data_IF_709767813540
#
_entry.id   IF_709767813540
#
_cell.length_a   1.000
_cell.length_b   1.000
_cell.length_c   1.000
_cell.angle_alpha   90.00
_cell.angle_beta   90.00
_cell.angle_gamma   90.00
#
_symmetry.space_group_name_H-M   'P 1'
#
loop_
_entity.id
_entity.type
_entity.pdbx_description
1 polymer ?
#
# COMPACT_ATOMS: atom_id res chain seq x y z
N UNK A 1 -0.12 -0.21 -31.70
CA UNK A 1 -1.04 0.71 -31.30
C UNK A 1 -0.11 2.46 -31.06
N UNK A 2 0.13 3.06 -31.30
CA UNK A 2 1.25 3.93 -31.30
C UNK A 2 0.77 5.22 -30.07
N UNK A 3 -0.90 5.19 -30.43
CA UNK A 3 -1.87 6.52 -29.72
C UNK A 3 -2.50 6.01 -28.68
N UNK A 4 -2.45 4.66 -28.10
CA UNK A 4 -3.40 3.92 -27.33
C UNK A 4 -2.89 4.83 -26.03
N UNK A 5 -4.24 5.44 -24.97
CA UNK A 5 -3.53 6.32 -24.08
C UNK A 5 -4.06 5.14 -22.96
N UNK A 6 -5.41 4.51 -22.98
CA UNK A 6 -5.93 3.48 -21.88
C UNK A 6 -6.44 2.86 -22.69
N UNK A 7 -5.97 1.74 -21.55
CA UNK A 7 -6.70 0.05 -22.17
C UNK A 7 -6.97 -0.50 -21.12
N UNK A 8 -8.53 -0.83 -21.01
CA UNK A 8 -8.74 -1.90 -19.73
C UNK A 8 -9.48 -3.22 -20.66
N UNK A 9 -8.51 -4.37 -19.82
CA UNK A 9 -8.79 -5.55 -20.26
C UNK A 9 -9.61 -6.66 -18.98
N UNK A 10 -10.57 -7.05 -19.45
CA UNK A 10 -11.50 -7.58 -18.54
C UNK A 10 -11.99 -8.96 -19.32
N UNK A 11 -11.36 -10.24 -18.35
CA UNK A 11 -12.39 -11.53 -18.36
C UNK A 11 -11.15 -12.58 -19.65
N UNK A 12 -9.71 -11.77 -20.01
CA UNK A 12 -9.74 -12.31 -21.05
C UNK A 12 -8.60 -13.77 -20.63
N UNK A 13 -9.47 -14.48 -20.81
CA UNK A 13 -8.61 -15.58 -19.97
C UNK A 13 -7.72 -16.69 -20.81
N UNK A 14 -7.92 -15.98 -22.45
CA UNK A 14 -6.65 -16.87 -22.92
C UNK A 14 -5.17 -15.79 -23.04
N UNK A 15 -5.34 -14.61 -22.38
CA UNK A 15 -4.26 -13.05 -22.59
C UNK A 15 -2.95 -14.02 -21.28
N UNK A 16 -1.91 -14.33 -21.89
CA UNK A 16 -0.68 -14.54 -21.36
C UNK A 16 0.09 -13.44 -20.76
N UNK A 17 0.09 -12.12 -21.94
CA UNK A 17 1.36 -10.94 -22.16
C UNK A 17 0.05 -9.90 -22.63
N UNK A 18 0.92 -8.95 -21.96
CA UNK A 18 0.35 -7.48 -22.82
C UNK A 18 1.69 -7.37 -23.52
N UNK A 19 1.13 -7.04 -24.96
CA UNK A 19 2.74 -6.24 -25.86
C UNK A 19 3.12 -4.84 -25.36
N UNK A 20 3.94 -4.55 -25.95
CA UNK A 20 4.23 -3.24 -26.21
C UNK A 20 3.39 -1.93 -25.89
N UNK A 21 3.02 -1.23 -25.07
CA UNK A 21 2.61 -0.09 -25.22
C UNK A 21 2.85 1.42 -25.08
N UNK A 22 4.12 2.04 -25.72
CA UNK A 22 4.63 2.94 -25.47
C UNK A 22 4.00 4.21 -25.27
N UNK A 23 3.08 4.58 -25.14
CA UNK A 23 2.17 5.27 -25.52
C UNK A 23 1.22 5.47 -24.36
N UNK A 24 1.18 3.83 -23.83
CA UNK A 24 -0.16 3.87 -23.04
C UNK A 24 0.17 4.77 -21.53
N UNK A 25 -0.78 5.19 -20.76
CA UNK A 25 -1.03 6.36 -19.67
C UNK A 25 -1.46 5.50 -18.47
N UNK A 26 -2.92 4.62 -18.93
CA UNK A 26 -3.13 4.15 -17.52
C UNK A 26 -3.76 2.39 -17.96
N UNK A 27 -3.86 1.63 -17.54
CA UNK A 27 -3.96 0.27 -17.58
C UNK A 27 -4.83 -0.55 -16.63
N UNK A 28 -6.43 -0.66 -16.85
CA UNK A 28 -6.35 -1.64 -15.75
C UNK A 28 -6.79 -3.19 -16.73
N UNK A 29 -6.10 -4.32 -15.63
CA UNK A 29 -6.21 -5.66 -16.08
C UNK A 29 -7.35 -5.99 -14.91
N UNK A 30 -8.57 -7.14 -15.39
CA UNK A 30 -9.35 -7.58 -14.37
C UNK A 30 -9.79 -8.99 -14.65
N UNK A 31 -9.36 -10.12 -14.25
CA UNK A 31 -9.95 -11.62 -13.91
C UNK A 31 -9.08 -12.15 -15.37
N UNK A 32 -7.89 -11.71 -15.27
CA UNK A 32 -7.17 -12.47 -16.49
C UNK A 32 -5.93 -13.50 -16.05
N UNK A 33 -6.80 -14.61 -15.80
CA UNK A 33 -6.50 -15.51 -15.19
C UNK A 33 -4.67 -16.68 -15.60
N UNK A 34 -4.52 -16.26 -16.96
CA UNK A 34 -3.74 -16.87 -17.43
C UNK A 34 -2.22 -15.26 -17.84
N UNK A 35 -2.75 -14.44 -17.43
CA UNK A 35 -1.78 -13.29 -17.58
C UNK A 35 -0.71 -13.73 -16.63
N UNK A 36 0.96 -13.53 -17.47
CA UNK A 36 1.92 -13.62 -15.96
C UNK A 36 2.81 -12.41 -16.09
N UNK A 37 2.70 -11.70 -17.08
CA UNK A 37 3.57 -10.72 -17.25
C UNK A 37 3.24 -9.29 -17.98
N UNK A 38 3.28 -8.01 -17.66
CA UNK A 38 3.06 -7.07 -18.18
C UNK A 38 4.72 -6.32 -18.98
N UNK A 39 4.12 -6.03 -19.76
CA UNK A 39 5.39 -5.78 -21.18
C UNK A 39 5.79 -4.18 -21.04
N UNK A 40 6.59 -3.83 -21.95
CA UNK A 40 6.73 -2.35 -21.69
C UNK A 40 6.04 -1.51 -21.74
N UNK A 41 6.35 -0.61 -20.94
CA UNK A 41 4.91 0.58 -21.03
C UNK A 41 5.74 2.37 -19.93
N UNK A 42 6.54 3.08 -20.83
CA UNK A 42 7.12 3.58 -20.39
C UNK A 42 6.70 4.85 -20.02
N UNK A 43 5.39 5.14 -20.75
CA UNK A 43 4.80 6.20 -20.56
C UNK A 43 3.66 5.87 -19.15
N UNK A 44 3.53 4.52 -18.73
CA UNK A 44 2.51 4.58 -17.78
C UNK A 44 2.20 5.46 -16.65
N UNK A 45 1.67 5.74 -15.94
CA UNK A 45 1.26 6.50 -15.07
C UNK A 45 0.30 5.75 -13.81
N UNK A 46 -0.36 5.31 -14.40
CA UNK A 46 -1.59 4.75 -13.90
C UNK A 46 -1.43 2.92 -14.01
N UNK A 47 -1.47 1.68 -13.07
CA UNK A 47 -1.56 0.47 -13.32
C UNK A 47 -2.72 -0.05 -12.17
N UNK A 48 -3.93 -0.73 -12.71
CA UNK A 48 -4.53 -1.74 -11.79
C UNK A 48 -4.68 -2.79 -12.19
N UNK A 49 -4.44 -3.76 -11.75
CA UNK A 49 -4.42 -5.76 -11.62
C UNK A 49 -5.42 -6.12 -10.53
N UNK A 50 -6.45 -6.78 -11.25
CA UNK A 50 -6.98 -7.55 -10.00
C UNK A 50 -7.68 -9.10 -10.52
N UNK A 51 -7.67 -9.83 -9.79
CA UNK A 51 -7.85 -10.93 -9.83
C UNK A 51 -7.28 -11.58 -10.71
N UNK A 52 -5.93 -11.45 -11.20
CA UNK A 52 -4.93 -12.02 -12.11
C UNK A 52 -4.17 -13.24 -11.04
N UNK A 53 -4.96 -14.17 -11.24
CA UNK A 53 -4.12 -15.63 -9.97
C UNK A 53 -2.96 -16.21 -10.46
N UNK A 54 -2.77 -15.52 -12.02
CA UNK A 54 -0.74 -15.97 -12.27
C UNK A 54 -0.02 -15.03 -12.57
N UNK A 55 -0.54 -13.73 -12.12
CA UNK A 55 0.56 -12.90 -11.89
C UNK A 55 1.67 -12.90 -11.38
N UNK A 56 2.85 -12.85 -11.68
CA UNK A 56 4.21 -12.70 -10.92
C UNK A 56 4.87 -11.59 -10.55
N UNK A 57 4.86 -10.65 -11.70
CA UNK A 57 5.68 -9.61 -11.58
C UNK A 57 4.53 -8.59 -12.18
N UNK A 58 4.58 -7.40 -11.83
CA UNK A 58 3.19 -6.10 -12.44
C UNK A 58 4.02 -4.85 -12.71
N UNK A 59 5.60 -5.16 -12.39
CA UNK A 59 6.27 -3.45 -12.51
C UNK A 59 7.66 -3.89 -12.99
N UNK A 60 8.14 -3.15 -13.48
CA UNK A 60 10.14 -3.44 -13.28
C UNK A 60 10.73 -1.82 -13.89
N UNK A 61 12.00 -2.03 -14.18
CA UNK A 61 12.50 -0.65 -14.46
C UNK A 61 11.96 -0.26 -16.13
N UNK A 62 11.42 -1.15 -16.71
CA UNK A 62 10.68 -0.24 -17.93
C UNK A 62 9.33 0.22 -17.75
N UNK A 63 8.92 0.92 -16.45
CA UNK A 63 7.82 1.70 -16.00
C UNK A 63 8.07 2.99 -15.33
N UNK A 64 8.93 3.77 -15.75
CA UNK A 64 9.35 4.83 -14.31
C UNK A 64 8.58 5.89 -14.37
N UNK A 65 7.17 6.01 -15.39
CA UNK A 65 6.74 7.30 -14.89
C UNK A 65 5.37 6.54 -13.60
N UNK A 66 5.46 5.41 -13.78
CA UNK A 66 4.26 4.87 -12.95
C UNK A 66 4.06 5.74 -11.35
N UNK A 67 2.79 6.38 -11.10
CA UNK A 67 2.45 7.44 -9.95
C UNK A 67 1.87 6.48 -9.37
N UNK A 68 0.79 5.78 -9.46
CA UNK A 68 -0.37 5.21 -8.89
C UNK A 68 -0.59 3.62 -9.00
N UNK A 69 -0.58 2.63 -8.12
CA UNK A 69 -0.49 1.23 -8.51
C UNK A 69 -1.76 0.75 -7.52
N UNK A 70 -2.43 0.04 -7.93
CA UNK A 70 -3.36 -0.54 -7.02
C UNK A 70 -3.30 -2.28 -7.92
N UNK A 71 -3.28 -3.05 -6.79
CA UNK A 71 -3.16 -4.72 -6.80
C UNK A 71 -4.23 -5.42 -5.56
N UNK A 72 -4.46 -6.12 -6.28
CA UNK A 72 -5.84 -6.95 -5.48
C UNK A 72 -5.68 -8.02 -6.33
N UNK A 73 -6.19 -9.49 -5.11
CA UNK A 73 -6.30 -10.48 -5.51
C UNK A 73 -5.63 -11.04 -6.08
N UNK A 74 -3.74 -11.08 -6.12
CA UNK A 74 -2.70 -11.65 -6.93
C UNK A 74 -1.93 -12.68 -6.18
N UNK A 75 -2.80 -14.27 -6.11
CA UNK A 75 -2.33 -15.29 -5.53
C UNK A 75 -0.72 -15.33 -5.87
N UNK A 76 0.36 -15.53 -6.91
CA UNK A 76 1.58 -15.54 -7.63
C UNK A 76 2.49 -14.36 -7.12
N UNK A 77 1.61 -13.36 -6.79
CA UNK A 77 2.89 -11.98 -6.46
C UNK A 77 3.55 -11.97 -5.26
N UNK A 78 4.84 -12.22 -5.68
CA UNK A 78 5.30 -12.24 -4.55
C UNK A 78 6.09 -11.11 -3.52
N UNK A 79 6.40 -10.46 -4.62
CA UNK A 79 7.43 -9.50 -4.52
C UNK A 79 6.87 -8.02 -5.32
N UNK A 80 7.28 -6.93 -4.89
CA UNK A 80 7.17 -5.58 -6.40
C UNK A 80 8.92 -5.62 -6.65
N UNK A 81 9.24 -4.88 -7.92
CA UNK A 81 10.46 -4.61 -8.30
C UNK A 81 11.57 -4.25 -7.32
N UNK A 82 12.50 -3.72 -7.30
CA UNK A 82 13.26 -3.27 -6.48
C UNK A 82 13.24 -1.84 -6.21
N UNK A 83 12.73 -1.24 -7.25
CA UNK A 83 12.82 0.35 -7.61
C UNK A 83 11.67 0.93 -8.58
N UNK A 84 10.76 1.77 -7.88
CA UNK A 84 9.82 2.24 -8.35
C UNK A 84 9.64 4.19 -7.88
N UNK A 85 10.36 4.75 -8.77
CA UNK A 85 10.95 5.86 -8.23
C UNK A 85 10.00 7.05 -8.17
N UNK A 86 8.99 7.08 -9.27
CA UNK A 86 7.87 8.10 -9.40
C UNK A 86 6.52 7.49 -8.66
N UNK A 87 6.48 6.37 -7.83
CA UNK A 87 5.18 5.82 -6.63
C UNK A 87 4.88 7.09 -6.29
N UNK A 88 3.78 7.90 -6.23
CA UNK A 88 2.97 8.61 -5.19
C UNK A 88 1.76 7.56 -4.32
N UNK A 89 1.27 6.62 -4.91
CA UNK A 89 0.39 6.37 -4.37
C UNK A 89 0.49 4.32 -4.51
N UNK A 90 0.65 4.03 -3.44
CA UNK A 90 0.45 2.38 -3.62
C UNK A 90 -0.73 1.49 -2.54
N UNK A 91 -1.53 1.02 -3.13
CA UNK A 91 -2.59 0.06 -2.88
C UNK A 91 -2.67 -1.34 -3.29
N UNK A 92 -2.01 -2.30 -1.84
CA UNK A 92 -2.24 -3.58 -1.82
C UNK A 92 -2.77 -4.15 -1.41
N UNK A 93 -4.40 -5.25 -2.33
CA UNK A 93 -5.46 -5.89 -1.27
C UNK A 93 -5.65 -7.05 -1.54
N UNK A 94 -5.78 -8.01 -0.77
CA UNK A 94 -5.55 -9.80 -0.88
C UNK A 94 -4.42 -10.02 -1.38
N UNK A 95 -3.47 -9.72 -0.91
CA UNK A 95 -1.88 -10.26 -1.23
C UNK A 95 -1.63 -11.65 -0.26
N UNK A 96 -2.25 -12.67 -0.15
CA UNK A 96 -1.57 -13.99 0.28
C UNK A 96 -0.51 -14.39 0.79
N UNK A 97 0.72 -14.01 -0.63
CA UNK A 97 1.54 -14.63 -1.04
C UNK A 97 2.81 -13.26 -0.65
N UNK A 98 2.27 -11.73 -0.51
CA UNK A 98 3.52 -10.92 -0.77
C UNK A 98 3.85 -10.28 0.50
N UNK A 99 5.06 -9.99 0.08
CA UNK A 99 6.63 -9.47 0.73
C UNK A 99 7.10 -7.82 0.37
N UNK A 100 6.82 -7.29 1.79
CA UNK A 100 7.14 -5.70 1.02
C UNK A 100 8.35 -5.25 1.29
N UNK A 101 9.25 -6.33 0.95
CA UNK A 101 10.92 -6.24 1.61
C UNK A 101 11.52 -5.47 0.25
N UNK A 102 12.11 -4.52 0.39
CA UNK A 102 13.21 -4.18 -0.25
C UNK A 102 12.82 -3.16 -1.92
N UNK A 103 11.84 -2.63 -1.56
CA UNK A 103 11.47 -1.56 -2.88
C UNK A 103 11.45 0.01 -2.49
N UNK A 104 12.30 -0.09 -3.48
CA UNK A 104 12.73 1.74 -3.24
C UNK A 104 11.89 2.80 -3.85
N UNK A 105 11.03 3.52 -3.27
CA UNK A 105 9.78 4.42 -3.93
C UNK A 105 9.58 5.80 -2.77
N UNK A 106 10.68 6.67 -3.25
CA UNK A 106 10.82 7.73 -2.49
C UNK A 106 9.59 9.33 -2.93
N UNK A 107 9.02 8.95 -3.88
CA UNK A 107 7.74 9.53 -4.12
C UNK A 107 6.58 9.41 -3.23
N UNK A 108 6.25 8.30 -2.18
CA UNK A 108 5.39 7.90 -1.93
C UNK A 108 4.17 8.52 -0.75
N UNK A 109 3.43 9.19 -1.05
CA UNK A 109 2.99 9.58 -0.10
C UNK A 109 1.68 9.03 0.32
N UNK A 110 1.16 7.88 -0.01
CA UNK A 110 -0.13 7.16 0.28
C UNK A 110 0.35 5.61 0.15
N UNK A 111 0.56 4.79 1.25
CA UNK A 111 0.55 3.81 0.74
C UNK A 111 -1.24 2.94 2.10
N UNK A 112 -1.51 1.83 1.34
CA UNK A 112 -2.83 1.22 1.59
C UNK A 112 -2.48 -0.54 1.60
N UNK A 113 -2.41 -0.98 2.98
CA UNK A 113 -2.66 -2.67 2.53
C UNK A 113 -3.37 -3.05 3.33
N UNK A 114 -4.34 -4.05 3.31
CA UNK A 114 -5.42 -4.36 3.27
C UNK A 114 -5.11 -5.73 2.92
N UNK A 115 -5.04 -7.20 4.38
CA UNK A 115 -5.52 -8.28 4.07
C UNK A 115 -4.10 -9.01 3.39
N UNK A 116 -3.21 -8.43 3.64
CA UNK A 116 -1.61 -8.83 3.32
C UNK A 116 -1.09 -9.43 4.56
N UNK A 117 -1.04 -10.60 4.38
CA UNK A 117 -0.43 -11.77 6.00
C UNK A 117 1.03 -11.91 6.16
N UNK A 118 1.31 -11.64 5.00
CA UNK A 118 3.41 -11.71 4.81
C UNK A 118 3.78 -10.32 4.64
N UNK A 119 3.12 -9.37 4.58
CA UNK A 119 3.64 -8.21 4.68
C UNK A 119 4.20 -7.37 5.94
N UNK A 120 5.53 -6.91 5.90
CA UNK A 120 6.25 -6.71 6.82
C UNK A 120 6.77 -5.00 7.19
N UNK A 121 5.91 -4.56 7.62
CA UNK A 121 6.73 -3.07 8.11
C UNK A 121 7.74 -2.51 7.97
N UNK A 122 8.77 -2.95 9.01
CA UNK A 122 9.98 -2.68 9.26
C UNK A 122 10.89 -2.70 8.53
N UNK A 123 11.38 -3.29 7.55
CA UNK A 123 11.83 -3.61 6.31
C UNK A 123 11.49 -2.21 5.06
N UNK A 124 10.03 -2.31 4.71
CA UNK A 124 9.72 -1.39 4.22
C UNK A 124 10.12 -0.10 4.70
N UNK A 125 9.59 0.68 6.07
CA UNK A 125 9.61 1.91 6.63
C UNK A 125 11.65 1.86 6.76
N UNK A 126 12.01 1.11 6.66
CA UNK A 126 13.33 1.35 6.44
C UNK A 126 14.36 1.70 5.47
N UNK A 127 13.54 1.09 4.10
CA UNK A 127 13.90 1.33 2.90
C UNK A 127 13.59 2.62 2.42
N UNK A 128 11.93 2.98 2.95
CA UNK A 128 11.44 4.51 2.82
C UNK A 128 12.88 5.77 3.36
N UNK A 129 13.09 5.13 4.30
CA UNK A 129 13.99 6.09 5.27
C UNK A 129 14.85 6.09 5.21
N UNK A 130 16.12 5.02 4.68
CA UNK A 130 18.00 4.74 4.52
C UNK A 130 17.93 5.61 3.52
N UNK A 131 17.82 6.24 2.75
CA UNK A 131 17.70 7.42 1.32
C UNK A 131 17.40 8.56 1.77
N UNK A 132 16.31 9.10 3.37
CA UNK A 132 15.93 10.30 3.57
C UNK A 132 17.30 10.70 4.42
N UNK A 133 17.89 9.73 5.11
CA UNK A 133 19.16 9.79 5.84
C UNK A 133 20.51 10.38 5.07
N UNK A 134 20.43 10.23 3.71
CA UNK A 134 21.57 10.46 2.82
C UNK A 134 21.59 12.20 2.41
N UNK A 135 20.22 12.34 1.96
CA UNK A 135 20.17 14.02 1.84
C UNK A 135 19.56 14.93 2.74
N UNK A 136 19.00 14.57 3.93
CA UNK A 136 18.74 15.00 4.86
C UNK A 136 16.96 15.05 4.64
N UNK A 137 16.16 14.50 3.64
CA UNK A 137 14.86 14.93 3.52
C UNK A 137 14.10 13.78 4.18
N UNK A 138 12.74 14.17 4.94
CA UNK A 138 12.04 13.48 5.31
C UNK A 138 10.99 12.64 4.67
N UNK A 139 10.78 11.34 5.41
CA UNK A 139 10.09 11.13 4.39
C UNK A 139 8.34 11.68 4.04
N UNK A 140 7.59 11.08 2.33
CA UNK A 140 6.99 12.07 2.71
C UNK A 140 5.58 11.49 2.59
N UNK A 141 5.63 10.18 2.81
CA UNK A 141 4.72 9.43 3.26
C UNK A 141 3.91 10.07 4.05
N UNK A 142 2.52 10.55 3.80
CA UNK A 142 1.12 11.64 4.34
C UNK A 142 0.01 10.32 5.22
N UNK A 143 -0.44 9.19 4.38
CA UNK A 143 -1.14 8.28 4.19
C UNK A 143 -0.71 6.98 4.12
N UNK A 144 -1.42 6.47 5.80
CA UNK A 144 -0.20 5.34 5.97
C UNK A 144 -1.82 4.38 6.63
N UNK A 145 -2.51 3.10 5.76
CA UNK A 145 -3.00 2.36 6.44
C UNK A 145 -3.11 1.01 6.14
N UNK A 146 -3.22 -0.18 7.26
CA UNK A 146 -2.51 -1.43 7.42
C UNK A 146 -3.53 -2.03 8.25
N UNK A 147 -4.30 -2.85 7.64
CA UNK A 147 -5.35 -3.86 8.01
C UNK A 147 -5.16 -5.20 7.45
N UNK A 148 -5.95 -5.99 8.66
CA UNK A 148 -6.17 -7.68 8.45
C UNK A 148 -4.18 -7.86 8.38
N UNK A 149 -3.23 -7.43 7.96
CA UNK A 149 -2.22 -7.71 8.39
C UNK A 149 -1.00 -8.02 9.25
N UNK A 150 -1.45 -9.27 9.93
CA UNK A 150 -0.52 -9.55 11.26
C UNK A 150 0.64 -9.83 11.09
N UNK A 151 1.46 -9.70 9.81
CA UNK A 151 3.05 -10.02 9.71
C UNK A 151 3.30 -8.27 10.12
N UNK A 152 2.45 -7.18 9.64
CA UNK A 152 2.84 -5.77 9.30
C UNK A 152 3.79 -5.34 10.52
N UNK A 153 3.37 -5.77 11.72
CA UNK A 153 3.99 -5.82 13.61
C UNK A 153 4.66 -4.23 13.35
N UNK A 154 3.75 -3.68 12.86
CA UNK A 154 3.83 -2.08 13.45
C UNK A 154 3.89 -1.87 14.60
N UNK A 155 5.30 -0.78 14.99
CA UNK A 155 5.37 -0.50 16.67
C UNK A 155 5.21 1.46 16.23
N UNK A 156 5.44 1.87 17.50
CA UNK A 156 5.32 3.10 18.01
C UNK A 156 7.16 3.63 17.65
N UNK A 157 8.00 2.98 17.42
CA UNK A 157 9.27 3.66 16.99
C UNK A 157 9.46 3.92 15.64
N UNK A 158 9.06 2.80 14.84
CA UNK A 158 8.74 3.23 13.47
C UNK A 158 7.92 4.31 13.42
N UNK A 159 6.67 4.43 13.06
CA UNK A 159 5.98 5.62 13.66
C UNK A 159 6.08 7.03 13.66
N UNK A 160 7.35 6.70 14.28
CA UNK A 160 8.14 8.01 14.93
C UNK A 160 9.19 8.51 13.90
N UNK A 161 9.61 7.91 13.28
CA UNK A 161 10.59 8.24 11.89
C UNK A 161 9.29 8.46 10.76
N UNK A 162 8.25 8.50 10.84
CA UNK A 162 6.99 9.45 9.94
C UNK A 162 6.68 10.33 10.43
N UNK A 163 7.81 11.63 10.32
CA UNK A 163 6.99 12.94 11.42
C UNK A 163 6.00 13.49 10.11
N UNK A 164 5.75 13.25 8.91
CA UNK A 164 4.62 13.72 7.77
C UNK A 164 3.60 13.08 7.72
N UNK A 165 3.26 12.23 8.65
CA UNK A 165 1.99 11.24 8.74
C UNK A 165 0.74 12.21 8.66
N UNK A 166 -0.10 12.28 8.20
CA UNK A 166 -1.35 13.14 8.32
C UNK A 166 -2.32 12.02 8.35
N UNK A 167 -2.64 10.81 8.43
CA UNK A 167 -3.60 9.83 8.68
C UNK A 167 -3.11 8.71 8.24
N UNK A 168 -3.55 8.24 9.86
CA UNK A 168 -3.01 6.68 9.96
C UNK A 168 -4.12 5.84 10.60
N UNK A 169 -4.09 4.75 9.99
CA UNK A 169 -5.32 3.33 10.08
C UNK A 169 -4.61 2.37 9.91
N UNK A 170 -4.88 1.66 11.22
CA UNK A 170 -4.22 0.27 11.85
C UNK A 170 -5.38 -0.30 12.73
N UNK A 171 -5.68 -1.92 12.48
CA UNK A 171 -6.24 -2.78 13.90
C UNK A 171 -5.05 -3.47 14.34
N UNK A 172 -6.07 -3.93 15.22
CA UNK A 172 -5.63 -4.75 16.30
C UNK A 172 -4.48 -5.95 15.99
N UNK A 173 -4.64 -6.59 14.58
CA UNK A 173 -4.28 -7.63 14.14
C UNK A 173 -2.37 -7.08 13.87
N UNK A 174 -2.76 -5.61 12.72
CA UNK A 174 -1.56 -5.02 12.13
C UNK A 174 -0.80 -4.36 13.09
N UNK A 175 -0.76 -3.94 14.42
CA UNK A 175 -0.42 -2.96 15.65
C UNK A 175 0.07 -3.72 16.37
N UNK A 176 0.44 -4.68 16.59
CA UNK A 176 0.58 -5.78 17.95
C UNK A 176 1.56 -5.41 18.67
N UNK A 177 2.55 -4.42 18.11
CA UNK A 177 4.08 -3.92 19.11
C UNK A 177 3.43 -2.84 19.62
N UNK A 178 2.22 -1.72 19.10
CA UNK A 178 2.05 -0.64 19.89
C UNK A 178 1.15 -1.33 21.25
N UNK A 179 1.86 -0.35 22.04
CA UNK A 179 1.06 -0.11 24.02
C UNK A 179 -0.30 -0.03 23.93
N UNK A 180 -0.57 -0.69 24.20
CA UNK A 180 -2.37 -0.65 24.92
C UNK A 180 -2.16 0.08 26.46
N UNK A 181 -2.96 0.96 26.83
CA UNK A 181 -3.41 2.07 26.46
C UNK A 181 -2.49 2.65 25.53
N UNK A 182 -3.27 3.80 24.57
CA UNK A 182 -2.29 4.67 23.11
C UNK A 182 -1.49 5.23 24.28
N UNK A 183 -0.37 6.06 24.03
CA UNK A 183 -0.08 7.33 24.39
C UNK A 183 -0.83 8.57 24.41
N UNK A 184 -0.76 9.09 25.26
CA UNK A 184 -1.28 10.71 25.70
C UNK A 184 -0.38 11.40 24.82
N UNK A 185 0.83 11.26 24.38
CA UNK A 185 2.12 11.51 24.13
C UNK A 185 1.74 11.37 22.45
N UNK A 186 0.89 10.80 21.59
CA UNK A 186 0.67 10.55 20.42
C UNK A 186 0.87 11.48 19.08
N UNK A 187 0.20 13.18 19.86
CA UNK A 187 0.73 14.00 18.94
C UNK A 187 1.96 14.45 19.16
N UNK A 188 3.02 14.11 20.02
CA UNK A 188 4.52 14.78 20.26
C UNK A 188 5.20 13.90 19.03
N UNK A 189 4.23 12.89 18.67
CA UNK A 189 5.91 11.99 17.59
C UNK A 189 5.43 12.11 16.35
N UNK A 190 4.00 12.07 16.68
CA UNK A 190 3.33 12.55 15.07
C UNK A 190 3.25 13.99 15.16
N UNK A 191 3.62 14.68 14.85
CA UNK A 191 3.20 16.27 14.77
C UNK A 191 2.19 16.74 13.87
N UNK A 192 1.51 15.61 12.53
CA UNK A 192 1.46 16.44 11.59
C UNK A 192 0.30 15.55 11.62
N UNK A 193 -0.16 14.04 12.81
CA UNK A 193 -1.49 13.64 12.41
C UNK A 193 -2.71 14.11 13.21
N UNK A 194 -3.79 14.45 11.82
CA UNK A 194 -4.61 14.79 12.11
C UNK A 194 -6.10 13.77 12.11
N UNK A 195 -5.81 12.82 11.78
CA UNK A 195 -6.62 11.35 11.50
C UNK A 195 -6.11 10.15 12.23
N UNK A 196 -6.50 9.77 13.26
CA UNK A 196 -6.32 8.19 13.13
C UNK A 196 -7.28 7.81 13.60
N UNK A 197 -7.43 6.49 12.49
CA UNK A 197 -8.32 5.48 12.56
C UNK A 197 -7.66 3.94 12.89
N UNK A 198 -8.80 3.69 14.30
CA UNK A 198 -8.40 2.08 15.18
C UNK A 198 -9.67 1.56 14.91
N UNK A 199 -9.31 0.03 14.77
CA UNK A 199 -10.09 -0.86 14.68
C UNK A 199 -9.91 -1.79 15.32
N UNK A 200 -10.54 -2.90 16.40
CA UNK A 200 -10.40 -3.91 16.90
C UNK A 200 -11.12 -5.09 15.87
N UNK A 201 -10.51 -5.63 15.52
CA UNK A 201 -11.23 -7.02 14.81
C UNK A 201 -11.82 -8.27 14.85
N UNK A 202 -10.95 -7.82 16.88
CA UNK A 202 -11.99 -8.65 17.74
C UNK A 202 -13.37 -8.37 18.08
N UNK A 203 -14.28 -8.71 17.77
CA UNK A 203 -16.13 -8.94 17.91
C UNK A 203 -16.42 -9.02 19.16
N UNK A 204 -15.34 -9.87 20.05
CA UNK A 204 -15.76 -10.63 21.48
C UNK A 204 -15.19 -9.99 22.28
N UNK A 205 -14.08 -8.99 22.37
CA UNK A 205 -13.34 -8.30 23.53
C UNK A 205 -13.48 -6.83 23.29
N UNK A 206 -13.38 -6.39 25.10
CA UNK A 206 -13.47 -4.82 25.02
C UNK A 206 -12.25 -4.22 23.96
N UNK A 207 -12.84 -3.34 23.57
CA UNK A 207 -11.56 -2.72 22.21
C UNK A 207 -10.29 -2.30 23.20
N UNK A 208 -9.33 -2.75 22.55
CA UNK A 208 -8.38 -3.28 23.26
C UNK A 208 -7.25 -1.38 23.33
N UNK A 209 -7.89 -0.89 22.39
CA UNK A 209 -7.07 0.70 22.35
C UNK A 209 -7.52 1.80 23.35
N UNK A 210 -8.29 1.28 23.95
CA UNK A 210 -8.81 2.64 25.10
C UNK A 210 -9.03 3.64 24.79
N UNK A 211 -9.05 4.76 24.80
CA UNK A 211 -9.42 6.26 25.07
C UNK A 211 -8.36 6.94 23.73
N UNK A 212 -8.77 6.80 22.78
CA UNK A 212 -7.75 7.88 21.23
C UNK A 212 -7.49 9.55 21.97
N UNK A 213 -6.24 9.04 22.06
CA UNK A 213 -5.53 10.89 22.26
C UNK A 213 -6.22 11.56 21.48
N UNK A 214 -6.65 13.10 21.63
CA UNK A 214 -7.66 14.14 21.02
C UNK A 214 -7.38 14.48 19.99
N UNK A 215 -6.98 14.24 19.05
CA UNK A 215 -6.23 14.17 17.74
C UNK A 215 -7.64 14.02 16.65
N UNK A 216 -8.05 14.71 15.78
CA UNK A 216 -8.84 14.64 15.31
C UNK A 216 -9.72 13.60 15.05
N UNK A 217 -11.24 13.26 15.81
CA UNK A 217 -11.63 12.75 15.57
C UNK A 217 -12.65 12.23 14.46
N UNK A 218 -11.99 11.40 13.53
CA UNK A 218 -12.55 10.92 12.31
C UNK A 218 -13.18 9.66 12.66
N UNK A 219 -14.50 9.95 13.09
CA UNK A 219 -15.22 8.78 13.87
C UNK A 219 -14.87 7.10 13.80
N UNK A 220 -14.80 6.92 14.91
CA UNK A 220 -15.22 5.35 15.04
C UNK A 220 -15.98 4.52 14.06
N UNK A 221 -15.92 4.42 13.09
CA UNK A 221 -17.02 3.69 12.20
C UNK A 221 -16.94 2.48 12.45
N UNK A 222 -17.62 1.75 13.61
CA UNK A 222 -18.06 0.29 13.43
C UNK A 222 -18.83 0.25 12.32
N UNK A 223 -18.81 -0.55 11.34
CA UNK A 223 -18.38 -0.75 9.95
C UNK A 223 -18.21 -0.42 8.49
N UNK A 224 -17.73 -1.34 7.80
CA UNK A 224 -17.33 -1.05 6.39
C UNK A 224 -17.06 -0.47 6.12
N UNK A 225 -15.59 -0.85 5.81
CA UNK A 225 -14.40 0.00 4.92
C UNK A 225 -15.26 0.33 3.22
N UNK A 226 -15.62 1.75 2.92
CA UNK A 226 -15.72 2.37 1.89
C UNK A 226 -15.20 1.25 1.03
N UNK A 227 -15.48 0.22 -0.15
CA UNK A 227 -14.91 -0.24 -1.47
C UNK A 227 -14.08 0.95 -1.41
N UNK A 228 -15.04 2.08 -2.14
CA UNK A 228 -14.25 3.63 -2.58
C UNK A 228 -12.92 4.15 -2.25
N UNK A 229 -12.76 3.36 -0.87
CA UNK A 229 -11.20 3.56 -0.27
C UNK A 229 -9.81 2.99 -1.39
N UNK A 230 -10.52 2.29 -1.95
CA UNK A 230 -9.22 1.27 -2.80
C UNK A 230 -9.82 1.31 -4.30
N UNK A 231 -10.09 2.22 -4.61
CA UNK A 231 -10.31 2.57 -6.18
C UNK A 231 -10.32 4.02 -6.55
#
# INVERSE_FOLDING_TARGET
MPLLKSLDIWECHGLNMIGDLPALESLDVCRCEKLKTLANMPALESLEVKRCGRVEQVADDRMPALKRFWLSDLNALKQLPPCIPSLEKLSVNNLPNWESTFTYMPCLREAHFYKCPKMQTEGWIYTLLELAGYEGQASQLQRLSVWNCPSARLGWKLLQQLPNLIELGLDSESAVLLPSPLPSQVPTFLPSLTCLYLRDNNVDEEVKWGRVPSVGVGSLSTGGIDPRMFL
#
